data_IF_186727166157
#
_entry.id   IF_186727166157
#
_cell.length_a   1.000
_cell.length_b   1.000
_cell.length_c   1.000
_cell.angle_alpha   90.00
_cell.angle_beta   90.00
_cell.angle_gamma   90.00
#
_symmetry.space_group_name_H-M   'P 1'
#
loop_
_entity.id
_entity.type
_entity.pdbx_description
1 polymer ?
#
# COMPACT_ATOMS: atom_id res chain seq x y z
N UNK A 1 -39.93 -1.96 19.83
CA UNK A 1 -39.80 -1.68 18.66
C UNK A 1 -39.46 0.29 18.34
N UNK A 2 -38.32 0.47 18.47
CA UNK A 2 -38.29 1.37 18.91
C UNK A 2 -37.92 2.97 17.56
N UNK A 3 -38.27 3.81 17.47
CA UNK A 3 -39.09 4.29 16.49
C UNK A 3 -37.00 5.56 16.06
N UNK A 4 -36.79 5.26 17.05
CA UNK A 4 -35.51 6.14 16.53
C UNK A 4 -34.65 6.25 15.99
N UNK A 5 -34.55 4.98 15.70
CA UNK A 5 -33.03 4.80 14.98
C UNK A 5 -33.94 4.96 13.19
N UNK A 6 -34.55 4.31 13.35
CA UNK A 6 -35.20 4.13 11.91
C UNK A 6 -35.46 5.99 10.96
N UNK A 7 -35.42 6.90 11.71
CA UNK A 7 -35.66 8.24 11.72
C UNK A 7 -33.83 8.90 11.82
N UNK A 8 -33.24 8.76 12.18
CA UNK A 8 -31.52 9.11 12.45
C UNK A 8 -31.30 8.42 10.90
N UNK A 9 -31.87 7.25 10.61
CA UNK A 9 -31.31 6.92 9.15
C UNK A 9 -31.81 8.00 8.33
N UNK A 10 -33.15 8.03 8.17
CA UNK A 10 -33.59 8.99 6.94
C UNK A 10 -33.28 10.73 7.12
N UNK A 11 -32.90 10.73 8.23
CA UNK A 11 -32.25 12.36 8.27
C UNK A 11 -30.77 12.06 7.89
N UNK A 12 -30.25 11.24 8.25
CA UNK A 12 -28.54 10.80 7.90
C UNK A 12 -28.57 10.90 6.26
N UNK A 13 -29.57 10.63 5.52
CA UNK A 13 -29.67 10.23 4.00
C UNK A 13 -29.86 11.70 3.39
N UNK A 14 -30.82 12.74 4.02
CA UNK A 14 -30.87 13.79 3.65
C UNK A 14 -30.18 14.45 4.22
N UNK A 15 -29.32 14.59 5.20
CA UNK A 15 -27.54 15.01 4.90
C UNK A 15 -26.94 14.75 4.48
N UNK A 16 -26.74 13.86 3.55
CA UNK A 16 -25.64 13.43 2.58
C UNK A 16 -26.03 14.28 1.52
N UNK A 17 -27.43 14.13 1.11
CA UNK A 17 -27.70 14.94 -0.30
C UNK A 17 -27.75 16.50 0.22
N UNK A 18 -26.87 17.31 0.88
CA UNK A 18 -26.35 18.29 1.13
C UNK A 18 -25.11 18.87 2.00
N UNK A 19 -24.63 17.73 1.45
CA UNK A 19 -23.12 18.10 1.10
C UNK A 19 -22.60 18.33 2.58
N UNK A 20 -22.90 18.03 3.62
CA UNK A 20 -22.68 18.00 4.92
C UNK A 20 -21.41 16.84 4.94
N UNK A 21 -20.16 16.63 5.66
CA UNK A 21 -19.15 16.05 5.69
C UNK A 21 -20.04 14.90 6.71
N UNK A 22 -19.63 13.58 5.91
CA UNK A 22 -20.27 12.51 7.20
C UNK A 22 -19.26 11.99 8.47
N UNK A 23 -19.99 11.84 9.81
CA UNK A 23 -19.19 11.79 10.83
C UNK A 23 -18.23 10.72 10.60
N UNK A 24 -16.93 10.86 11.23
CA UNK A 24 -16.08 10.11 11.00
C UNK A 24 -16.33 8.55 11.60
N UNK A 25 -17.30 8.16 12.40
CA UNK A 25 -17.62 6.89 12.67
C UNK A 25 -18.84 6.29 11.72
N UNK A 26 -18.77 7.19 10.68
CA UNK A 26 -20.17 5.98 10.06
C UNK A 26 -19.85 5.15 9.00
N UNK A 27 -20.80 4.00 8.72
CA UNK A 27 -20.35 2.83 7.83
C UNK A 27 -19.81 3.56 6.28
N UNK A 28 -20.23 4.59 5.88
CA UNK A 28 -19.41 5.51 4.46
C UNK A 28 -18.06 5.46 4.83
N UNK A 29 -17.54 6.03 5.73
CA UNK A 29 -16.63 6.68 6.08
C UNK A 29 -14.96 5.26 5.91
N UNK A 30 -15.50 4.18 6.97
CA UNK A 30 -14.99 3.46 7.03
C UNK A 30 -14.86 2.38 5.68
N UNK A 31 -15.85 1.99 5.06
CA UNK A 31 -15.49 1.65 3.70
C UNK A 31 -14.62 2.42 2.56
N UNK A 32 -14.61 3.70 2.26
CA UNK A 32 -14.00 4.62 2.29
C UNK A 32 -12.56 4.55 2.23
N UNK A 33 -12.20 4.53 3.80
CA UNK A 33 -10.76 4.41 4.14
C UNK A 33 -10.41 3.35 3.81
N UNK A 34 -10.93 2.01 3.90
CA UNK A 34 -10.20 0.61 3.51
C UNK A 34 -10.18 0.81 1.92
N UNK A 35 -11.10 1.22 1.19
CA UNK A 35 -10.51 1.34 -0.23
C UNK A 35 -9.41 2.40 -0.59
N UNK A 36 -9.57 3.40 0.37
CA UNK A 36 -8.26 4.63 -0.18
C UNK A 36 -6.86 3.41 0.17
N UNK A 37 -6.82 2.77 1.87
CA UNK A 37 -6.00 2.03 2.15
C UNK A 37 -5.69 0.95 0.88
N UNK A 38 -6.61 0.11 0.56
CA UNK A 38 -5.77 -0.33 -1.06
C UNK A 38 -5.47 0.37 -2.29
N UNK A 39 -6.34 1.26 -2.67
CA UNK A 39 -5.54 1.98 -3.64
C UNK A 39 -4.28 2.50 -3.50
N UNK A 40 -3.60 2.94 -2.27
CA UNK A 40 -2.27 3.53 -1.37
C UNK A 40 -1.81 2.35 -1.71
N UNK A 41 -1.61 0.84 -1.32
CA UNK A 41 -0.94 -0.11 -1.74
C UNK A 41 -0.88 -0.42 -3.20
N UNK A 42 -1.80 0.13 -3.95
CA UNK A 42 -1.13 -0.60 -5.13
C UNK A 42 -0.65 0.26 -5.58
N UNK A 43 -0.81 1.63 -5.55
CA UNK A 43 0.59 2.73 -6.43
C UNK A 43 1.98 2.36 -5.36
N UNK A 44 2.00 1.36 -4.35
CA UNK A 44 3.32 1.76 -3.60
C UNK A 44 3.74 -0.30 -4.34
N UNK A 45 2.49 -0.67 -5.11
CA UNK A 45 3.26 -1.91 -5.80
C UNK A 45 3.57 -1.49 -7.01
N UNK A 46 2.76 -0.67 -7.67
CA UNK A 46 3.31 -0.09 -9.08
C UNK A 46 4.64 0.68 -8.92
N UNK A 47 5.34 1.13 -8.13
CA UNK A 47 6.80 1.91 -7.67
C UNK A 47 7.24 0.53 -7.45
N UNK A 48 6.78 -0.11 -7.24
CA UNK A 48 7.76 -1.90 -6.88
C UNK A 48 8.12 -1.86 -7.81
N UNK A 49 7.06 -2.50 -8.50
CA UNK A 49 7.35 -2.70 -10.47
C UNK A 49 8.15 -2.42 -10.98
N UNK A 50 8.12 -0.90 -10.54
CA UNK A 50 8.92 0.01 -11.63
C UNK A 50 10.53 0.13 -11.22
N UNK A 51 11.01 -0.56 -9.91
CA UNK A 51 11.69 -0.31 -9.49
C UNK A 51 12.70 -1.91 -9.61
N UNK A 52 12.21 -2.59 -9.77
CA UNK A 52 12.50 -4.17 -10.19
C UNK A 52 12.69 -4.42 -11.36
N UNK A 53 12.00 -3.51 -12.20
CA UNK A 53 12.28 -3.33 -13.90
C UNK A 53 13.46 -2.42 -14.46
N UNK A 54 13.86 -1.78 -13.14
CA UNK A 54 14.94 -1.18 -13.60
C UNK A 54 15.83 -1.47 -12.84
N UNK A 55 15.97 -2.38 -11.59
CA UNK A 55 16.94 -3.38 -11.53
C UNK A 55 17.48 -4.37 -12.23
N UNK A 56 16.38 -4.91 -13.03
CA UNK A 56 16.72 -5.69 -14.40
C UNK A 56 17.33 -5.23 -15.30
N UNK A 57 17.33 -4.15 -15.78
CA UNK A 57 17.80 -3.35 -16.55
C UNK A 57 19.02 -3.13 -16.19
N UNK A 58 19.43 -2.35 -15.15
CA UNK A 58 20.40 -2.28 -14.80
C UNK A 58 21.71 -3.31 -14.54
N UNK A 59 20.99 -4.42 -13.89
CA UNK A 59 21.88 -5.84 -13.76
C UNK A 59 22.45 -6.20 -15.69
N UNK A 60 21.07 -5.80 -16.48
CA UNK A 60 21.97 -6.11 -18.11
C UNK A 60 23.15 -5.01 -18.59
N UNK A 61 23.14 -4.10 -17.99
CA UNK A 61 23.92 -3.19 -17.88
C UNK A 61 25.27 -3.30 -17.80
N UNK A 62 25.70 -4.26 -17.23
CA UNK A 62 26.69 -4.69 -16.75
C UNK A 62 27.88 -4.66 -18.11
N UNK A 63 29.19 -3.87 -17.86
CA UNK A 63 30.09 -3.33 -18.96
C UNK A 63 31.13 -4.72 -18.32
N UNK A 64 31.39 -5.53 -19.17
CA UNK A 64 32.54 -6.52 -19.04
C UNK A 64 33.73 -5.80 -18.92
N UNK A 65 35.18 -6.20 -18.30
CA UNK A 65 36.51 -5.82 -18.36
C UNK A 65 36.76 -5.98 -19.86
N UNK A 66 36.61 -6.67 -20.65
CA UNK A 66 37.16 -6.20 -21.68
C UNK A 66 36.30 -5.26 -22.58
N UNK A 67 35.20 -5.11 -22.35
CA UNK A 67 34.57 -3.40 -22.90
C UNK A 67 35.24 -1.93 -22.43
N UNK A 68 35.48 -1.99 -21.08
CA UNK A 68 36.71 -1.16 -20.61
C UNK A 68 37.85 -1.06 -20.74
N UNK A 69 38.65 -2.43 -21.77
CA UNK A 69 39.70 -3.06 -20.95
C UNK A 69 41.08 -1.85 -22.18
N UNK A 70 40.15 -1.09 -22.86
CA UNK A 70 41.50 -0.31 -23.97
C UNK A 70 41.81 0.78 -23.28
N UNK A 71 41.23 1.20 -22.08
CA UNK A 71 41.64 2.52 -20.99
C UNK A 71 41.81 2.23 -19.57
N UNK A 72 41.36 1.21 -19.10
CA UNK A 72 41.11 0.82 -18.05
C UNK A 72 42.36 0.19 -17.18
N UNK A 73 43.37 -0.58 -17.59
CA UNK A 73 44.50 -1.42 -17.22
C UNK A 73 45.29 -0.33 -16.31
N UNK A 74 45.27 1.19 -16.84
CA UNK A 74 46.08 2.03 -15.86
C UNK A 74 45.34 2.89 -15.15
N UNK A 75 44.08 2.96 -15.06
CA UNK A 75 42.90 3.73 -14.77
C UNK A 75 42.03 3.29 -13.49
N UNK A 76 42.14 1.92 -13.17
CA UNK A 76 41.02 1.22 -12.28
C UNK A 76 40.11 1.53 -13.01
N UNK A 77 39.67 1.87 -14.22
CA UNK A 77 37.51 2.40 -14.32
C UNK A 77 36.98 1.12 -14.42
N UNK A 78 37.36 -0.06 -14.75
CA UNK A 78 37.08 -1.08 -14.28
C UNK A 78 36.62 -1.87 -12.91
N UNK A 79 37.43 -0.93 -12.12
CA UNK A 79 37.18 -1.43 -10.24
C UNK A 79 36.10 -0.37 -10.11
N UNK A 80 36.04 1.23 -10.64
CA UNK A 80 34.99 2.13 -10.19
C UNK A 80 33.88 1.78 -11.16
N UNK A 81 33.60 1.34 -12.00
CA UNK A 81 32.59 1.15 -12.19
C UNK A 81 31.86 -0.05 -12.32
N UNK A 82 32.62 -1.15 -12.08
CA UNK A 82 31.52 -2.51 -11.09
C UNK A 82 31.46 -1.94 -9.76
N UNK A 83 31.72 -0.99 -8.68
CA UNK A 83 31.16 -0.74 -7.54
C UNK A 83 30.02 0.27 -7.48
N UNK A 84 29.87 1.23 -8.54
CA UNK A 84 29.05 2.05 -8.93
C UNK A 84 27.62 1.42 -9.90
N UNK A 85 27.91 -0.04 -10.46
CA UNK A 85 27.38 -0.70 -11.09
C UNK A 85 26.53 -1.42 -9.90
N UNK A 86 27.17 -2.10 -8.86
CA UNK A 86 26.63 -2.75 -7.82
C UNK A 86 25.75 -1.85 -6.47
N UNK A 87 26.44 -1.11 -6.72
CA UNK A 87 25.91 0.07 -5.51
C UNK A 87 24.15 0.60 -6.10
N UNK A 88 24.48 0.71 -7.53
CA UNK A 88 22.82 1.37 -8.08
C UNK A 88 21.64 0.38 -8.10
N UNK A 89 22.23 -1.06 -8.31
CA UNK A 89 21.40 -2.42 -8.31
C UNK A 89 21.44 -2.67 -6.93
N UNK A 90 22.15 -2.29 -6.26
CA UNK A 90 22.19 -2.93 -4.96
C UNK A 90 20.65 -1.91 -4.14
N UNK A 91 20.91 -0.36 -4.27
CA UNK A 91 20.00 0.58 -3.97
C UNK A 91 18.43 0.12 -4.93
N UNK A 92 18.09 -0.10 -6.39
CA UNK A 92 17.04 -0.38 -6.92
C UNK A 92 16.44 -1.63 -6.39
N UNK A 93 16.99 -2.84 -5.65
CA UNK A 93 16.80 -3.98 -5.30
C UNK A 93 16.37 -3.04 -3.57
N UNK A 94 16.49 -2.45 -2.96
CA UNK A 94 16.76 -1.84 -1.22
C UNK A 94 15.13 -1.26 -1.89
N UNK A 95 15.02 -0.38 -2.73
CA UNK A 95 13.73 0.83 -3.22
C UNK A 95 12.51 -0.21 -3.31
N UNK A 96 12.80 -1.58 -4.56
CA UNK A 96 12.14 -2.54 -4.67
C UNK A 96 11.21 -3.23 -2.75
N UNK A 97 12.03 -3.42 -2.57
CA UNK A 97 11.98 -3.97 -1.00
C UNK A 97 11.28 -3.22 -0.24
N UNK A 98 11.57 -2.42 0.06
CA UNK A 98 10.88 -0.88 0.92
C UNK A 98 9.55 -0.89 0.38
N UNK A 99 9.00 -0.71 -1.14
CA UNK A 99 7.93 -0.15 -1.79
C UNK A 99 7.04 -1.34 -1.43
N UNK A 100 7.27 -2.68 -1.46
CA UNK A 100 6.51 -3.48 -1.39
C UNK A 100 5.81 -3.97 -0.11
N UNK A 101 6.86 -3.33 0.55
CA UNK A 101 6.86 -3.50 2.71
C UNK A 101 5.55 -2.58 2.96
N UNK A 102 5.59 -1.51 2.06
CA UNK A 102 4.47 -0.20 2.41
C UNK A 102 3.43 -0.93 1.98
N UNK A 103 3.28 -1.66 0.63
CA UNK A 103 2.13 -2.01 -0.01
C UNK A 103 1.67 -3.31 1.27
N UNK A 104 2.12 -4.41 1.40
CA UNK A 104 2.13 -5.26 2.52
C UNK A 104 1.40 -4.84 4.10
N UNK A 105 2.27 -4.02 4.09
CA UNK A 105 1.56 -3.00 6.06
C UNK A 105 0.18 -2.44 5.21
N UNK A 106 -0.12 -1.64 4.20
CA UNK A 106 -1.50 -0.97 4.37
C UNK A 106 -2.19 -2.38 3.84
N UNK A 107 -2.03 -3.25 2.87
CA UNK A 107 -2.71 -4.64 3.16
C UNK A 107 -3.47 -5.30 4.32
N UNK A 108 -2.83 -5.04 5.25
CA UNK A 108 -1.99 -5.89 6.50
C UNK A 108 -3.14 -5.14 7.34
N UNK A 109 -3.00 -4.04 7.46
CA UNK A 109 -4.08 -2.55 8.31
C UNK A 109 -5.43 -3.07 7.64
N UNK A 110 -5.85 -2.82 6.59
CA UNK A 110 -6.88 -3.10 5.92
C UNK A 110 -8.03 -4.21 5.97
N UNK A 111 -6.90 -5.66 6.04
CA UNK A 111 -7.31 -6.73 6.65
C UNK A 111 -7.97 -6.58 8.14
N UNK A 112 -6.99 -6.32 8.93
CA UNK A 112 -7.41 -6.53 10.62
C UNK A 112 -8.51 -5.31 10.27
N UNK A 113 -8.67 -4.26 9.95
CA UNK A 113 -9.45 -3.11 10.43
C UNK A 113 -10.84 -3.68 9.93
N UNK A 114 -11.07 -4.37 8.82
CA UNK A 114 -12.32 -5.56 8.20
C UNK A 114 -12.59 -6.82 9.16
N UNK A 115 -11.27 -7.46 9.73
CA UNK A 115 -11.29 -8.37 11.50
C UNK A 115 -12.78 -7.95 12.57
N UNK A 116 -11.74 -6.62 12.50
CA UNK A 116 -12.21 -6.31 13.88
C UNK A 116 -13.89 -5.98 13.54
N UNK A 117 -14.23 -5.10 12.18
CA UNK A 117 -15.62 -4.56 12.17
C UNK A 117 -16.72 -6.15 12.43
N UNK A 118 -15.96 -7.37 11.41
CA UNK A 118 -17.19 -8.36 11.34
C UNK A 118 -16.88 -9.12 12.59
N UNK A 119 -16.07 -8.72 13.84
CA UNK A 119 -15.77 -9.56 15.16
C UNK A 119 -16.83 -8.49 15.80
N UNK A 120 -17.00 -7.15 16.30
CA UNK A 120 -17.82 -6.16 16.43
C UNK A 120 -19.14 -6.17 16.15
N UNK A 121 -20.16 -6.71 15.24
CA UNK A 121 -20.90 -7.08 14.23
C UNK A 121 -21.45 -8.10 14.82
N UNK A 122 -20.82 -9.26 15.11
CA UNK A 122 -21.05 -10.50 15.79
C UNK A 122 -21.40 -10.44 17.32
N UNK A 123 -20.50 -9.45 17.94
CA UNK A 123 -21.13 -9.29 19.44
C UNK A 123 -22.14 -8.58 19.38
N UNK A 124 -22.50 -7.79 18.78
CA UNK A 124 -23.85 -6.68 18.43
C UNK A 124 -25.20 -7.59 18.45
N UNK A 125 -25.13 -8.92 17.51
CA UNK A 125 -25.70 -9.68 16.86
C UNK A 125 -25.81 -10.27 18.32
N UNK A 126 -25.27 -11.31 18.80
CA UNK A 126 -25.13 -12.01 20.19
C UNK A 126 -26.28 -10.92 21.64
N UNK A 127 -25.41 -9.95 21.73
CA UNK A 127 -25.92 -9.42 22.45
C UNK A 127 -27.70 -9.21 22.42
N UNK A 128 -28.00 -8.58 21.25
CA UNK A 128 -29.34 -8.50 20.95
C UNK A 128 -30.27 -9.74 20.87
N UNK A 129 -29.65 -10.82 20.86
CA UNK A 129 -30.25 -12.34 21.03
C UNK A 129 -30.66 -12.54 22.20
N UNK A 130 -29.35 -12.04 23.15
CA UNK A 130 -29.69 -12.52 24.86
C UNK A 130 -30.83 -11.61 25.91
N UNK A 131 -31.23 -10.46 24.89
CA UNK A 131 -32.29 -9.85 25.89
C UNK A 131 -33.73 -10.13 24.90
N UNK A 132 -34.10 -11.16 24.29
CA UNK A 132 -35.24 -11.34 23.64
C UNK A 132 -35.66 -12.40 24.80
#
# INVERSE_FOLDING_TARGET
MNPTGLTAYKHHREAHAMGAPLPPDSPDTYEADLEAMRRDAGVWDGAAERMSAAHASAQQLALSGHDLSLISQHTRLDVAYQEIHQWAVGLLQGAHTNLAGMANALRESAAAYEAEEASAARSFDELNRGEN
#
